data_IF_522093886468
#
_entry.id   IF_522093886468
#
_cell.length_a   1.000
_cell.length_b   1.000
_cell.length_c   1.000
_cell.angle_alpha   90.00
_cell.angle_beta   90.00
_cell.angle_gamma   90.00
#
_symmetry.space_group_name_H-M   'P 1'
#
loop_
_entity.id
_entity.type
_entity.pdbx_description
1 polymer ?
#
# COMPACT_ATOMS: atom_id res chain seq x y z
N UNK A 1 4.99 16.25 -18.97
CA UNK A 1 5.49 15.79 -18.43
C UNK A 1 5.32 14.66 -19.49
N UNK A 2 6.16 14.01 -19.72
CA UNK A 2 6.06 12.27 -20.04
C UNK A 2 5.31 11.25 -19.71
N UNK A 3 4.39 11.03 -20.03
CA UNK A 3 3.23 9.97 -19.73
C UNK A 3 4.10 8.55 -18.70
N UNK A 4 4.25 8.46 -17.87
CA UNK A 4 5.21 7.17 -17.14
C UNK A 4 4.61 6.02 -18.07
N UNK A 5 6.10 5.49 -18.53
CA UNK A 5 6.36 3.96 -19.26
C UNK A 5 5.31 3.04 -17.95
N UNK A 6 4.33 1.90 -18.62
CA UNK A 6 3.61 1.59 -18.00
C UNK A 6 4.83 0.00 -18.14
N UNK A 7 5.16 -0.59 -16.77
CA UNK A 7 6.38 -1.50 -16.98
C UNK A 7 5.27 -3.22 -16.49
N UNK A 8 4.01 -2.70 -16.23
CA UNK A 8 3.20 -4.03 -16.11
C UNK A 8 2.16 -3.92 -16.24
N UNK A 9 1.44 -4.23 -17.02
CA UNK A 9 0.02 -4.36 -18.21
C UNK A 9 -0.86 -5.86 -17.50
N UNK A 10 -1.89 -5.66 -16.79
CA UNK A 10 -2.69 -6.99 -16.22
C UNK A 10 -3.83 -6.60 -16.95
N UNK A 11 -4.44 -7.23 -17.85
CA UNK A 11 -5.99 -7.15 -18.37
C UNK A 11 -6.35 -8.43 -18.58
N UNK A 12 -8.03 -7.98 -17.48
CA UNK A 12 -8.96 -8.89 -17.52
C UNK A 12 -8.34 -10.54 -16.87
N UNK A 13 -7.80 -10.38 -15.84
CA UNK A 13 -6.78 -11.38 -14.99
C UNK A 13 -8.13 -11.48 -14.13
N UNK A 14 -8.10 -13.28 -14.11
CA UNK A 14 -9.00 -14.17 -13.53
C UNK A 14 -8.69 -15.49 -12.68
N UNK A 15 -9.04 -15.59 -11.33
CA UNK A 15 -8.54 -16.80 -11.14
C UNK A 15 -9.27 -17.62 -10.63
N UNK A 16 -10.16 -18.86 -10.87
CA UNK A 16 -10.30 -19.79 -9.59
C UNK A 16 -9.92 -21.12 -9.35
N UNK A 17 -9.99 -21.32 -8.22
CA UNK A 17 -8.91 -22.55 -7.86
C UNK A 17 -9.85 -23.82 -8.12
N UNK A 18 -8.94 -25.26 -8.06
CA UNK A 18 -9.79 -26.11 -7.72
C UNK A 18 -11.06 -26.28 -7.21
N UNK A 19 -11.09 -25.66 -6.05
CA UNK A 19 -12.01 -25.73 -4.90
C UNK A 19 -13.19 -25.02 -5.45
N UNK A 20 -13.36 -24.29 -6.31
CA UNK A 20 -14.59 -23.50 -7.29
C UNK A 20 -14.34 -22.25 -6.44
N UNK A 21 -13.11 -21.99 -5.60
CA UNK A 21 -13.44 -20.46 -5.12
C UNK A 21 -12.05 -19.60 -6.43
N UNK A 22 -13.41 -18.63 -6.38
CA UNK A 22 -12.77 -17.06 -7.25
C UNK A 22 -12.03 -16.30 -6.65
N UNK A 23 -10.36 -16.44 -6.89
CA UNK A 23 -9.65 -15.45 -5.88
C UNK A 23 -9.58 -14.00 -6.84
N UNK A 24 -9.86 -14.09 -8.13
CA UNK A 24 -9.74 -12.83 -9.17
C UNK A 24 -10.75 -12.83 -10.01
N UNK A 25 -11.54 -11.36 -10.42
CA UNK A 25 -12.39 -11.09 -11.07
C UNK A 25 -12.56 -9.91 -11.95
N UNK A 26 -11.57 -10.48 -12.91
CA UNK A 26 -11.85 -10.19 -14.16
C UNK A 26 -10.65 -8.63 -13.61
N UNK A 27 -9.57 -8.31 -13.38
CA UNK A 27 -8.90 -7.46 -12.77
C UNK A 27 -7.92 -6.70 -13.37
N UNK A 28 -7.88 -5.73 -13.78
CA UNK A 28 -7.17 -4.95 -15.05
C UNK A 28 -6.22 -3.34 -13.96
N UNK A 29 -5.11 -3.83 -14.24
CA UNK A 29 -3.94 -2.99 -13.58
C UNK A 29 -3.15 -2.71 -14.67
N UNK A 30 -2.40 -1.30 -14.26
CA UNK A 30 -1.45 -0.75 -15.26
C UNK A 30 -0.10 -0.39 -13.79
N UNK A 31 0.63 -0.59 -13.67
CA UNK A 31 1.87 -0.31 -13.30
C UNK A 31 3.06 0.57 -14.04
N UNK A 32 3.42 1.67 -13.62
CA UNK A 32 4.18 2.77 -14.23
C UNK A 32 5.83 2.62 -13.61
N UNK A 33 6.51 2.62 -14.26
CA UNK A 33 7.91 2.61 -14.01
C UNK A 33 8.30 3.22 -12.83
N UNK A 34 9.23 3.23 -11.80
CA UNK A 34 10.00 3.83 -10.89
C UNK A 34 8.84 4.26 -9.78
N UNK A 35 7.55 3.80 -9.56
CA UNK A 35 6.73 4.37 -9.11
C UNK A 35 6.48 3.34 -7.66
N UNK A 36 5.90 3.91 -6.34
CA UNK A 36 5.48 2.94 -5.26
C UNK A 36 4.04 2.24 -5.56
N UNK A 37 3.38 1.32 -6.23
CA UNK A 37 1.71 1.05 -5.95
C UNK A 37 1.66 0.70 -4.48
N UNK A 38 1.28 0.69 -3.92
CA UNK A 38 0.50 -0.06 -2.37
C UNK A 38 -0.98 -0.76 -2.89
N UNK A 39 -1.04 -1.80 -2.45
CA UNK A 39 -2.03 -2.47 -2.83
C UNK A 39 -2.79 -2.61 -1.87
N UNK A 40 -3.93 -2.36 -1.72
CA UNK A 40 -4.99 -2.35 -0.12
C UNK A 40 -5.61 -2.61 -0.35
N UNK A 41 -5.97 -3.64 0.79
CA UNK A 41 -7.17 -4.52 1.22
C UNK A 41 -7.55 -5.55 2.20
N UNK A 42 -8.30 -5.93 2.66
CA UNK A 42 -8.53 -7.20 3.33
C UNK A 42 -7.85 -8.72 3.64
N UNK A 43 -7.69 -8.92 4.36
CA UNK A 43 -7.09 -10.07 4.26
C UNK A 43 -8.07 -11.51 3.36
N UNK A 44 -7.81 -12.12 2.17
CA UNK A 44 -8.58 -12.39 1.50
C UNK A 44 -9.42 -11.87 0.18
N UNK A 45 -8.76 -10.69 0.29
CA UNK A 45 -8.89 -10.00 -0.79
C UNK A 45 -8.73 -10.20 -2.16
N UNK A 46 -7.32 -10.83 -2.32
CA UNK A 46 -6.78 -11.56 -3.58
C UNK A 46 -5.48 -11.01 -4.22
N UNK A 47 -4.67 -10.24 -2.97
CA UNK A 47 -3.46 -9.56 -2.77
C UNK A 47 -2.49 -10.28 -3.62
N UNK A 48 -2.28 -11.30 -2.39
CA UNK A 48 -1.22 -12.00 -3.22
C UNK A 48 -1.40 -13.24 -3.80
N UNK A 49 -2.44 -13.45 -4.44
CA UNK A 49 -2.90 -14.47 -5.71
C UNK A 49 -2.32 -13.54 -6.88
N UNK A 50 -2.92 -12.09 -6.58
CA UNK A 50 -2.57 -11.42 -7.98
C UNK A 50 -0.85 -11.09 -8.09
N UNK A 51 -0.39 -10.88 -6.99
CA UNK A 51 1.30 -10.67 -7.09
C UNK A 51 1.92 -12.28 -7.69
N UNK A 52 1.06 -13.52 -7.18
CA UNK A 52 1.86 -14.45 -7.35
C UNK A 52 1.86 -15.03 -8.84
N UNK A 53 0.60 -14.61 -9.37
CA UNK A 53 0.28 -14.73 -10.76
C UNK A 53 1.59 -13.87 -11.46
N UNK A 54 1.29 -12.68 -11.07
CA UNK A 54 2.57 -11.65 -12.08
C UNK A 54 3.84 -11.89 -11.78
N UNK A 55 4.08 -12.63 -10.71
CA UNK A 55 5.63 -13.04 -10.69
C UNK A 55 5.96 -14.79 -11.14
N UNK A 56 4.55 -14.93 -11.57
CA UNK A 56 4.37 -16.29 -12.55
C UNK A 56 4.36 -18.01 -11.01
N UNK A 57 4.45 -17.60 -10.42
CA UNK A 57 4.17 -18.87 -9.37
C UNK A 57 3.03 -19.95 -9.24
N UNK A 58 1.84 -18.19 -9.48
CA UNK A 58 0.44 -19.00 -9.90
C UNK A 58 0.02 -18.77 -11.48
N UNK A 59 -0.53 -19.94 -12.31
CA UNK A 59 -1.25 -19.74 -13.24
C UNK A 59 -2.45 -18.93 -13.51
N UNK A 60 -2.63 -18.01 -14.11
CA UNK A 60 -4.30 -17.45 -14.23
C UNK A 60 -5.17 -18.30 -14.68
N UNK A 61 -6.15 -18.35 -14.82
CA UNK A 61 -7.52 -18.53 -15.61
C UNK A 61 -8.33 -17.78 -16.43
N UNK A 62 -7.99 -16.98 -16.30
CA UNK A 62 -8.16 -15.71 -17.36
C UNK A 62 -7.31 -14.95 -17.74
N UNK A 63 -7.56 -14.12 -18.82
CA UNK A 63 -7.04 -12.84 -18.67
C UNK A 63 -5.25 -13.40 -19.28
N UNK A 64 -4.72 -11.95 -19.06
CA UNK A 64 -3.09 -11.26 -19.51
C UNK A 64 -2.65 -10.64 -18.91
N UNK A 65 -1.11 -10.96 -18.88
CA UNK A 65 0.02 -9.98 -17.84
C UNK A 65 0.92 -10.02 -18.59
N UNK A 66 1.53 -8.62 -18.75
CA UNK A 66 2.89 -8.64 -19.47
C UNK A 66 3.85 -7.77 -17.99
N UNK A 67 5.24 -8.12 -18.23
CA UNK A 67 6.36 -7.26 -17.50
C UNK A 67 7.24 -6.90 -18.66
N UNK A 68 7.21 -5.43 -18.68
CA UNK A 68 8.48 -4.62 -19.35
C UNK A 68 7.56 -5.64 -21.38
N UNK A 69 6.63 -5.50 -21.22
CA UNK A 69 6.14 -5.86 -22.73
C UNK A 69 6.24 -7.33 -22.97
N UNK A 70 6.84 -8.09 -21.87
CA UNK A 70 6.88 -9.89 -22.04
C UNK A 70 5.85 -10.20 -21.37
N UNK A 71 5.23 -11.15 -22.08
CA UNK A 71 4.31 -12.26 -21.69
C UNK A 71 4.83 -13.34 -20.31
N UNK A 72 3.94 -13.02 -19.16
CA UNK A 72 4.38 -14.12 -18.00
C UNK A 72 4.34 -15.59 -18.23
N UNK A 73 3.47 -16.07 -19.05
CA UNK A 73 3.37 -17.45 -19.46
C UNK A 73 4.07 -17.71 -21.13
N UNK A 74 4.21 -17.09 -21.72
CA UNK A 74 4.99 -17.19 -22.71
C UNK A 74 6.54 -17.05 -23.01
N UNK A 75 6.97 -15.83 -22.02
CA UNK A 75 8.49 -15.29 -21.83
C UNK A 75 8.79 -15.44 -20.71
N UNK A 76 8.35 -16.15 -19.84
CA UNK A 76 8.21 -16.13 -18.46
C UNK A 76 9.65 -16.11 -17.84
N UNK A 77 10.88 -17.08 -18.67
CA UNK A 77 12.29 -16.67 -17.94
C UNK A 77 12.28 -15.03 -17.95
N UNK A 78 11.83 -14.52 -19.14
CA UNK A 78 12.59 -13.26 -18.99
C UNK A 78 11.47 -12.04 -17.86
N UNK A 79 10.47 -12.15 -17.74
CA UNK A 79 9.55 -11.68 -17.06
C UNK A 79 10.05 -12.14 -15.60
N UNK A 80 10.59 -12.77 -15.39
CA UNK A 80 10.53 -13.18 -13.66
C UNK A 80 12.56 -13.02 -13.66
N UNK A 81 12.48 -12.68 -14.32
CA UNK A 81 14.15 -12.47 -14.43
C UNK A 81 14.17 -10.76 -14.18
N UNK A 82 13.25 -9.62 -14.49
CA UNK A 82 13.04 -8.75 -13.77
C UNK A 82 12.49 -8.31 -12.69
N UNK A 83 11.69 -9.25 -11.74
CA UNK A 83 11.04 -9.38 -10.83
C UNK A 83 11.93 -9.81 -9.62
N UNK A 84 11.91 -9.43 -8.50
CA UNK A 84 12.03 -9.93 -7.02
C UNK A 84 10.96 -9.47 -6.27
N UNK A 85 10.80 -10.76 -5.76
CA UNK A 85 9.88 -10.88 -4.31
C UNK A 85 10.21 -11.36 -3.44
N UNK A 86 9.91 -10.56 -2.25
CA UNK A 86 9.74 -10.57 -0.86
C UNK A 86 8.37 -11.51 -0.59
N UNK A 87 8.07 -12.56 0.05
CA UNK A 87 7.17 -13.23 0.18
C UNK A 87 6.72 -12.74 1.78
N UNK A 88 5.43 -12.58 2.49
CA UNK A 88 5.16 -12.21 3.46
C UNK A 88 5.80 -13.39 4.84
N UNK A 89 5.96 -14.43 4.46
CA UNK A 89 6.55 -15.44 5.46
C UNK A 89 8.12 -15.62 5.20
N UNK A 90 9.04 -15.73 6.83
CA UNK A 90 9.96 -15.99 6.11
C UNK A 90 11.18 -17.15 6.50
N UNK A 91 10.86 -17.61 4.62
CA UNK A 91 11.08 -18.76 4.46
C UNK A 91 12.91 -18.99 3.85
N UNK A 92 13.92 -19.20 5.06
CA UNK A 92 14.74 -19.06 4.29
C UNK A 92 15.61 -20.22 5.09
N UNK A 93 16.49 -21.05 4.76
CA UNK A 93 17.41 -21.98 5.21
C UNK A 93 17.99 -21.47 6.04
N UNK A 94 17.86 -21.33 7.58
CA UNK A 94 18.40 -21.03 8.65
C UNK A 94 20.27 -21.10 9.22
N UNK A 95 20.62 -22.26 8.02
CA UNK A 95 22.29 -22.10 8.79
C UNK A 95 22.84 -21.79 7.15
N UNK A 96 22.30 -20.67 6.58
CA UNK A 96 23.02 -20.46 5.30
C UNK A 96 23.63 -19.15 5.67
N UNK A 97 24.69 -18.53 5.55
CA UNK A 97 24.98 -17.25 5.86
C UNK A 97 24.63 -15.88 4.93
N UNK A 98 24.34 -14.55 5.10
CA UNK A 98 23.43 -14.05 4.51
C UNK A 98 24.13 -13.54 3.23
N UNK A 99 25.77 -13.76 3.31
CA UNK A 99 26.40 -13.76 1.79
C UNK A 99 26.44 -15.23 0.83
N UNK A 100 26.09 -16.29 1.53
CA UNK A 100 25.68 -17.33 0.48
C UNK A 100 24.09 -17.34 0.29
N UNK A 101 23.41 -16.84 1.15
CA UNK A 101 22.22 -16.77 0.32
C UNK A 101 22.08 -15.64 -0.41
N UNK A 102 22.74 -14.61 -0.45
CA UNK A 102 22.59 -13.60 -1.80
C UNK A 102 23.13 -13.91 -2.52
N UNK A 103 24.02 -14.41 -3.05
CA UNK A 103 24.79 -14.73 -3.56
C UNK A 103 24.38 -16.26 -4.50
N UNK A 104 23.75 -17.27 -3.81
CA UNK A 104 23.20 -18.33 -4.25
C UNK A 104 21.76 -17.65 -5.08
N UNK A 105 21.05 -16.94 -4.56
CA UNK A 105 20.02 -16.27 -5.46
C UNK A 105 20.47 -15.92 -6.70
N UNK A 106 21.67 -14.81 -6.72
CA UNK A 106 22.12 -14.17 -8.06
C UNK A 106 22.45 -15.57 -9.08
N UNK A 107 22.79 -16.75 -8.68
CA UNK A 107 23.45 -17.20 -9.55
C UNK A 107 22.58 -18.57 -10.20
N UNK A 108 20.66 -18.33 -8.95
CA UNK A 108 19.95 -19.13 -9.71
C UNK A 108 19.38 -18.33 -10.87
N UNK A 109 19.34 -17.11 -10.95
CA UNK A 109 18.64 -16.51 -11.93
C UNK A 109 19.66 -15.99 -13.13
N UNK A 110 21.16 -17.22 -13.43
CA UNK A 110 21.97 -17.42 -14.21
C UNK A 110 22.89 -15.78 -14.31
N UNK A 111 22.78 -15.12 -13.09
CA UNK A 111 23.63 -13.66 -13.32
C UNK A 111 25.09 -14.15 -12.80
N UNK A 112 25.95 -13.30 -13.58
CA UNK A 112 27.37 -13.68 -13.53
C UNK A 112 28.09 -13.02 -12.12
N UNK A 113 28.40 -13.90 -11.37
CA UNK A 113 29.25 -13.29 -9.86
C UNK A 113 29.70 -11.77 -9.76
N UNK A 114 28.67 -11.03 -9.31
CA UNK A 114 29.33 -9.44 -9.16
C UNK A 114 29.49 -8.89 -7.41
N UNK A 115 30.80 -9.30 -7.07
CA UNK A 115 30.99 -9.25 -5.66
C UNK A 115 30.70 -7.59 -5.41
N UNK A 116 31.21 -6.62 -5.91
CA UNK A 116 31.14 -4.93 -5.83
C UNK A 116 29.46 -4.67 -5.95
N UNK A 117 28.57 -5.13 -6.52
CA UNK A 117 26.74 -5.16 -6.33
C UNK A 117 26.38 -5.67 -5.21
N UNK A 118 26.91 -6.86 -4.73
CA UNK A 118 26.62 -7.63 -4.19
C UNK A 118 27.23 -7.07 -2.23
N UNK A 119 27.78 -6.19 -2.40
CA UNK A 119 28.57 -5.79 -1.08
C UNK A 119 28.11 -4.27 -1.20
N UNK A 120 27.92 -3.36 -2.45
CA UNK A 120 26.84 -2.29 -2.22
C UNK A 120 25.69 -2.58 -1.33
N UNK A 121 24.75 -3.36 -2.26
CA UNK A 121 23.55 -3.58 -2.07
C UNK A 121 23.63 -4.38 -0.47
N UNK A 122 24.04 -4.80 0.30
CA UNK A 122 24.37 -5.34 1.28
C UNK A 122 24.53 -4.09 2.58
N UNK A 123 25.49 -3.31 2.07
CA UNK A 123 25.87 -2.18 2.73
C UNK A 123 24.32 -0.69 2.85
N UNK A 124 23.46 -1.02 1.43
CA UNK A 124 22.50 -0.48 1.82
C UNK A 124 21.18 -0.74 2.46
N UNK A 125 21.34 -1.95 2.43
CA UNK A 125 20.52 -2.79 3.66
C UNK A 125 21.07 -2.89 4.42
N UNK A 126 21.98 -2.18 5.55
CA UNK A 126 22.54 -2.22 6.89
C UNK A 126 23.23 -3.83 7.18
N UNK A 127 23.60 -4.61 6.31
CA UNK A 127 23.75 -6.29 6.67
C UNK A 127 25.11 -6.77 6.15
N UNK A 128 26.02 -5.70 5.69
CA UNK A 128 27.54 -6.31 5.55
C UNK A 128 28.53 -6.40 6.53
N UNK A 129 28.40 -5.79 7.62
CA UNK A 129 28.82 -6.48 8.81
C UNK A 129 28.42 -7.91 9.55
N UNK A 130 27.35 -7.98 9.14
CA UNK A 130 26.34 -9.21 9.60
C UNK A 130 26.74 -10.61 8.60
N UNK A 131 27.69 -10.78 7.06
CA UNK A 131 27.38 -10.94 5.71
C UNK A 131 28.25 -12.87 6.41
N UNK A 132 28.78 -12.36 7.10
CA UNK A 132 29.39 -14.15 7.44
C UNK A 132 28.36 -14.67 8.32
N UNK A 133 27.71 -14.12 9.44
CA UNK A 133 26.47 -14.78 9.88
C UNK A 133 25.59 -15.48 9.47
N UNK A 134 25.10 -16.72 10.19
CA UNK A 134 23.94 -17.57 10.25
C UNK A 134 22.53 -16.70 9.54
N UNK A 135 21.47 -17.22 9.14
CA UNK A 135 20.59 -16.70 9.47
C UNK A 135 19.85 -16.85 10.58
N UNK A 136 19.91 -17.96 11.42
CA UNK A 136 19.59 -18.44 12.47
C UNK A 136 19.74 -17.47 13.47
N UNK A 137 21.02 -16.69 13.62
CA UNK A 137 21.48 -15.32 14.85
C UNK A 137 20.84 -14.15 14.47
N UNK A 138 20.53 -13.89 13.48
CA UNK A 138 19.77 -12.77 12.98
C UNK A 138 18.18 -12.43 13.79
N UNK A 139 17.96 -11.30 14.29
CA UNK A 139 16.85 -10.47 14.09
C UNK A 139 15.82 -10.69 13.16
N UNK A 140 14.47 -10.70 13.87
CA UNK A 140 13.80 -10.65 12.55
C UNK A 140 13.32 -9.88 11.27
N UNK A 141 13.79 -8.68 11.54
CA UNK A 141 14.13 -7.63 10.59
C UNK A 141 15.53 -7.64 9.62
N UNK A 142 16.21 -7.82 10.79
CA UNK A 142 17.32 -8.53 9.78
C UNK A 142 17.44 -9.68 8.79
N UNK A 143 16.35 -10.74 9.18
CA UNK A 143 16.07 -11.42 8.34
C UNK A 143 14.97 -11.33 7.44
N UNK A 144 14.62 -9.86 7.63
CA UNK A 144 13.23 -9.17 6.29
C UNK A 144 14.53 -8.88 5.23
N UNK A 145 15.36 -8.23 6.05
CA UNK A 145 16.48 -7.27 5.06
C UNK A 145 17.01 -8.48 4.17
N UNK A 146 17.84 -9.27 4.63
CA UNK A 146 18.23 -10.19 3.92
C UNK A 146 17.02 -11.00 2.62
N UNK A 147 15.78 -11.29 3.25
CA UNK A 147 14.87 -11.55 2.16
C UNK A 147 14.86 -10.35 0.64
N UNK A 148 14.77 -9.00 1.21
CA UNK A 148 14.94 -8.06 0.38
C UNK A 148 16.51 -8.14 -0.43
N UNK A 149 17.53 -8.31 -0.07
CA UNK A 149 18.80 -8.07 -0.53
C UNK A 149 18.85 -9.77 -1.41
N UNK A 150 17.94 -10.60 -1.09
CA UNK A 150 18.06 -12.04 -1.84
C UNK A 150 17.11 -11.67 -3.24
N UNK A 151 16.32 -10.93 -2.92
CA UNK A 151 15.25 -10.41 -4.06
C UNK A 151 15.41 -9.43 -4.98
N UNK A 152 16.77 -8.49 -4.44
CA UNK A 152 17.56 -7.74 -5.62
C UNK A 152 18.86 -8.01 -5.99
N UNK A 153 19.31 -9.43 -5.40
CA UNK A 153 20.77 -9.87 -5.64
C UNK A 153 20.82 -9.90 -7.18
N UNK A 154 20.02 -10.82 -7.86
CA UNK A 154 19.70 -10.75 -9.62
C UNK A 154 20.09 -9.19 -10.28
N UNK A 155 19.79 -8.13 -9.66
CA UNK A 155 19.17 -6.61 -10.15
C UNK A 155 17.83 -6.57 -10.91
N UNK A 156 16.65 -7.04 -10.21
CA UNK A 156 15.53 -6.68 -10.88
C UNK A 156 15.15 -5.28 -10.97
N UNK A 157 14.04 -4.96 -11.91
CA UNK A 157 13.56 -3.94 -12.35
C UNK A 157 12.64 -3.32 -11.20
N UNK A 158 11.67 -4.96 -11.06
CA UNK A 158 10.67 -4.57 -10.18
C UNK A 158 10.86 -5.49 -8.51
N UNK A 159 10.17 -4.93 -7.81
CA UNK A 159 10.33 -5.50 -6.66
C UNK A 159 9.11 -5.81 -5.75
N UNK A 160 8.57 -7.13 -5.67
CA UNK A 160 7.10 -7.05 -4.94
C UNK A 160 7.78 -7.10 -3.84
N UNK A 161 6.61 -6.60 -2.92
CA UNK A 161 6.76 -6.96 -0.97
C UNK A 161 5.41 -7.61 -0.73
N UNK A 162 4.91 -8.27 -0.08
CA UNK A 162 3.99 -8.94 0.62
C UNK A 162 3.96 -8.83 1.83
N UNK A 163 3.04 -8.10 2.57
CA UNK A 163 2.91 -7.34 4.10
C UNK A 163 4.10 -7.49 4.55
N UNK A 164 5.08 -5.98 4.13
CA UNK A 164 6.46 -6.34 4.34
C UNK A 164 6.76 -6.01 5.83
N UNK A 165 5.79 -5.22 6.41
CA UNK A 165 5.61 -4.91 7.89
C UNK A 165 5.25 -5.54 8.80
N UNK A 166 4.31 -6.54 8.31
CA UNK A 166 3.13 -7.36 9.26
C UNK A 166 3.90 -7.67 10.41
N UNK A 167 3.42 -7.95 11.37
CA UNK A 167 4.19 -8.60 12.69
C UNK A 167 5.57 -7.90 13.44
N UNK A 168 6.13 -6.98 12.61
CA UNK A 168 7.20 -5.84 12.81
C UNK A 168 6.89 -4.67 13.86
N UNK A 169 7.21 -4.37 14.98
CA UNK A 169 7.24 -2.94 15.40
C UNK A 169 7.52 -1.37 15.03
N UNK A 170 7.20 -0.40 15.72
CA UNK A 170 6.78 0.82 14.59
C UNK A 170 7.98 1.09 14.38
N UNK A 171 9.57 1.02 14.99
CA UNK A 171 10.59 1.48 14.75
C UNK A 171 11.21 1.38 13.64
N UNK A 172 11.06 -0.40 13.54
CA UNK A 172 11.55 -1.64 12.68
C UNK A 172 10.57 -0.99 11.19
N UNK A 173 9.48 -0.81 11.64
CA UNK A 173 8.42 -0.51 10.41
C UNK A 173 8.93 1.25 10.07
N UNK A 174 9.38 1.96 10.26
CA UNK A 174 9.90 3.26 9.66
C UNK A 174 11.22 3.25 9.11
N UNK A 175 12.60 2.41 9.42
CA UNK A 175 13.32 1.87 8.78
C UNK A 175 13.07 1.16 7.87
N UNK A 176 12.19 0.52 7.38
CA UNK A 176 11.63 -0.43 6.16
C UNK A 176 11.05 0.35 5.25
N UNK A 177 10.15 1.52 5.41
CA UNK A 177 10.08 2.80 4.82
C UNK A 177 11.04 3.33 3.83
N UNK A 178 11.89 3.71 4.97
CA UNK A 178 13.00 4.52 4.68
C UNK A 178 14.07 3.75 3.43
N UNK A 179 13.91 2.54 3.62
CA UNK A 179 14.74 1.48 2.96
C UNK A 179 13.75 1.47 1.30
N UNK A 180 12.67 1.02 1.62
CA UNK A 180 12.01 1.41 0.20
C UNK A 180 11.48 2.27 -0.61
N UNK A 181 11.79 3.58 0.01
CA UNK A 181 12.03 4.72 -0.92
C UNK A 181 13.58 4.91 -1.57
N UNK A 182 14.62 4.84 -0.75
CA UNK A 182 15.99 4.70 -1.35
C UNK A 182 15.54 4.14 -2.24
N UNK A 183 15.37 2.61 -2.39
CA UNK A 183 15.17 1.77 -3.86
C UNK A 183 14.39 2.55 -4.98
N UNK A 184 13.41 2.88 -4.58
CA UNK A 184 12.63 3.71 -5.62
C UNK A 184 13.60 5.13 -6.00
N UNK A 185 14.12 6.16 -5.28
CA UNK A 185 14.85 6.77 -5.89
C UNK A 185 16.09 5.97 -6.34
N UNK A 186 16.65 4.91 -6.62
CA UNK A 186 17.94 4.00 -7.58
C UNK A 186 16.61 3.89 -8.57
N UNK A 187 15.80 3.94 -9.19
CA UNK A 187 14.75 3.73 -10.20
C UNK A 187 13.92 2.09 -9.98
N UNK A 188 14.39 1.39 -8.97
CA UNK A 188 13.25 -0.15 -8.76
C UNK A 188 11.81 0.28 -8.65
N UNK A 189 10.80 -0.04 -9.53
CA UNK A 189 9.41 0.11 -9.20
C UNK A 189 8.95 -1.09 -8.26
N UNK A 190 8.21 -0.25 -7.15
CA UNK A 190 7.67 -1.38 -6.15
C UNK A 190 6.30 -1.11 -6.00
N UNK A 191 6.08 -2.52 -5.56
CA UNK A 191 4.65 -3.15 -5.68
C UNK A 191 4.31 -3.46 -4.05
N UNK A 192 3.56 -3.36 -3.15
CA UNK A 192 3.24 -3.90 -1.56
C UNK A 192 2.23 -3.98 -1.48
N UNK A 193 2.03 -5.02 -0.80
CA UNK A 193 0.39 -5.26 -0.78
C UNK A 193 0.76 -5.13 0.89
N UNK A 194 -0.65 -4.46 1.32
CA UNK A 194 -1.04 -3.90 3.07
C UNK A 194 -2.69 -4.08 3.30
N UNK A 195 -2.58 -4.44 4.43
CA UNK A 195 -4.00 -3.82 5.14
C UNK A 195 -3.88 -2.92 6.34
N UNK A 196 -2.46 -2.27 6.01
CA UNK A 196 -2.32 -1.08 6.99
C UNK A 196 -2.43 0.28 6.42
N UNK A 197 -3.34 1.02 6.59
CA UNK A 197 -3.90 1.90 6.01
C UNK A 197 -2.83 3.26 5.95
N UNK A 198 -1.47 3.55 7.07
CA UNK A 198 -0.92 4.02 7.37
C UNK A 198 0.54 3.92 6.51
N UNK A 199 1.06 3.01 6.12
CA UNK A 199 1.97 2.24 4.78
C UNK A 199 1.39 2.91 3.61
N UNK A 200 0.31 2.95 3.28
CA UNK A 200 0.13 3.44 1.94
C UNK A 200 -0.01 4.82 2.16
N UNK A 201 -0.57 5.53 3.22
CA UNK A 201 -0.46 7.07 3.32
C UNK A 201 1.07 7.20 3.35
N UNK A 202 2.05 6.87 3.82
CA UNK A 202 3.74 7.05 3.94
C UNK A 202 4.27 6.99 2.85
N UNK A 203 3.89 5.98 1.94
CA UNK A 203 5.26 5.24 1.39
C UNK A 203 4.63 5.57 -0.34
N UNK A 204 3.50 5.39 -0.62
CA UNK A 204 2.79 4.99 -2.07
C UNK A 204 2.39 6.49 -2.81
N UNK A 205 2.96 6.17 -3.81
CA UNK A 205 2.85 7.39 -5.32
C UNK A 205 1.20 7.31 -5.50
N UNK A 206 0.96 5.64 -5.66
CA UNK A 206 -0.46 5.22 -6.16
C UNK A 206 -1.00 4.37 -5.31
N UNK A 207 -2.32 4.42 -5.46
CA UNK A 207 -3.24 3.74 -4.37
C UNK A 207 -4.15 2.67 -5.06
N UNK A 208 -3.36 1.35 -5.17
CA UNK A 208 -4.78 0.13 -5.53
C UNK A 208 -5.85 -0.33 -4.28
N UNK A 209 -6.96 -0.51 -4.71
CA UNK A 209 -7.85 -0.86 -3.62
C UNK A 209 -8.33 -2.08 -4.40
N UNK A 210 -8.14 -3.22 -3.34
CA UNK A 210 -8.83 -4.87 -3.96
C UNK A 210 -9.87 -5.18 -2.75
N UNK A 211 -10.88 -5.64 -2.95
CA UNK A 211 -11.71 -6.24 -2.42
C UNK A 211 -12.47 -7.41 -2.96
N UNK A 212 -12.08 -8.98 -2.46
CA UNK A 212 -13.33 -9.75 -3.20
C UNK A 212 -12.71 -10.31 -4.36
N UNK A 213 -11.83 -9.98 -4.67
CA UNK A 213 -10.90 -10.28 -6.29
C UNK A 213 -11.52 -9.15 -7.20
N UNK A 214 -12.22 -8.16 -6.06
CA UNK A 214 -12.29 -6.78 -7.83
C UNK A 214 -11.13 -5.82 -7.38
N UNK A 215 -10.84 -4.97 -8.31
CA UNK A 215 -10.00 -3.54 -8.34
C UNK A 215 -10.87 -3.25 -8.47
N UNK A 216 -11.61 -1.89 -7.08
CA UNK A 216 -12.13 -1.19 -6.74
C UNK A 216 -11.81 0.02 -7.45
N UNK A 217 -10.32 0.33 -7.42
CA UNK A 217 -9.96 1.71 -7.90
C UNK A 217 -8.51 1.66 -7.90
N UNK A 218 -7.47 2.34 -8.55
CA UNK A 218 -6.01 2.80 -8.99
C UNK A 218 -6.09 4.22 -9.23
N UNK A 219 -5.68 4.83 -8.37
CA UNK A 219 -5.30 6.34 -8.84
C UNK A 219 -4.37 6.79 -7.90
N UNK A 220 -3.56 8.14 -8.25
CA UNK A 220 -2.88 8.62 -7.50
C UNK A 220 -3.23 9.42 -6.36
N UNK A 221 -2.42 9.10 -5.58
CA UNK A 221 -2.22 8.57 -3.53
C UNK A 221 -2.77 10.56 -3.56
N UNK A 222 -2.24 11.96 -4.23
CA UNK A 222 -2.86 12.98 -4.11
C UNK A 222 -3.79 13.42 -4.57
N UNK A 223 -4.19 12.72 -5.89
CA UNK A 223 -5.87 12.50 -6.35
C UNK A 223 -6.77 12.17 -5.45
N UNK A 224 -6.88 11.19 -4.70
CA UNK A 224 -7.37 9.92 -4.07
C UNK A 224 -7.79 11.23 -3.04
N UNK A 225 -6.78 11.32 -1.96
CA UNK A 225 -6.93 12.27 -1.20
C UNK A 225 -7.41 13.65 -0.96
N UNK A 226 -7.46 14.47 -2.31
CA UNK A 226 -8.16 15.53 -2.51
C UNK A 226 -9.44 15.60 -3.00
N UNK A 227 -9.78 14.40 -3.69
CA UNK A 227 -11.22 14.01 -4.23
C UNK A 227 -12.02 13.15 -3.20
N UNK A 228 -11.74 12.46 -2.83
CA UNK A 228 -12.55 11.88 -1.38
C UNK A 228 -12.25 12.17 -0.57
N UNK A 229 -11.42 12.77 0.20
CA UNK A 229 -10.83 13.58 1.45
C UNK A 229 -12.02 14.74 1.83
N UNK A 230 -13.13 14.41 2.59
CA UNK A 230 -13.55 15.30 3.63
C UNK A 230 -12.63 16.41 4.38
N UNK A 231 -12.79 17.60 4.44
CA UNK A 231 -12.26 17.81 5.75
C UNK A 231 -13.40 18.07 6.78
N UNK A 232 -12.68 17.92 8.12
CA UNK A 232 -13.50 18.27 9.07
C UNK A 232 -12.78 19.50 9.96
N UNK A 233 -13.89 19.67 10.52
CA UNK A 233 -13.52 21.05 11.31
C UNK A 233 -13.79 20.42 12.50
N UNK A 234 -12.88 20.33 13.69
CA UNK A 234 -12.91 19.91 15.07
C UNK A 234 -12.65 21.08 15.86
N UNK A 235 -14.52 20.98 16.53
CA UNK A 235 -14.65 22.09 17.28
C UNK A 235 -14.20 21.91 18.95
N UNK A 236 -13.59 21.56 19.80
CA UNK A 236 -13.66 21.62 21.13
C UNK A 236 -14.36 23.08 22.08
N UNK A 237 -15.78 22.53 22.64
CA UNK A 237 -16.07 23.23 23.38
C UNK A 237 -15.79 23.27 24.67
N UNK A 238 -16.17 24.55 25.52
CA UNK A 238 -15.35 24.80 27.14
C UNK A 238 -16.40 24.09 27.64
N UNK A 239 -17.96 24.21 27.23
CA UNK A 239 -19.16 23.49 27.91
C UNK A 239 -19.71 22.14 27.18
N UNK A 240 -20.02 21.34 27.64
CA UNK A 240 -20.49 19.95 27.23
C UNK A 240 -22.04 20.89 26.49
N UNK A 241 -22.16 20.58 25.70
CA UNK A 241 -24.03 20.70 24.56
C UNK A 241 -24.73 19.07 24.80
N UNK A 242 -25.97 18.99 25.25
CA UNK A 242 -26.47 18.49 25.37
C UNK A 242 -27.71 17.65 24.49
N UNK A 243 -27.61 18.68 22.96
CA UNK A 243 -27.95 18.53 21.83
C UNK A 243 -27.35 19.55 20.58
N UNK A 244 -27.58 19.05 19.46
CA UNK A 244 -27.28 20.48 18.20
C UNK A 244 -27.86 21.39 18.73
N UNK A 245 -27.59 22.70 18.54
CA UNK A 245 -28.23 23.89 18.27
C UNK A 245 -28.62 24.16 16.81
N UNK A 246 -29.79 24.89 17.22
CA UNK A 246 -31.41 24.64 16.13
C UNK A 246 -30.89 25.80 15.14
N UNK A 247 -29.22 26.36 15.22
CA UNK A 247 -28.52 27.27 13.74
C UNK A 247 -27.81 26.27 12.83
N UNK A 248 -27.11 24.90 13.70
CA UNK A 248 -26.65 24.14 12.74
C UNK A 248 -27.39 22.80 12.40
N UNK A 249 -28.61 22.61 12.64
CA UNK A 249 -29.58 21.95 12.67
C UNK A 249 -29.45 21.75 10.95
N UNK A 250 -29.45 20.53 10.30
CA UNK A 250 -29.08 20.39 9.01
C UNK A 250 -28.12 20.97 8.04
N UNK A 251 -26.68 21.29 8.63
CA UNK A 251 -25.49 21.27 8.88
C UNK A 251 -24.96 19.50 8.39
N UNK A 252 -23.92 19.54 8.31
CA UNK A 252 -23.11 18.57 7.98
C UNK A 252 -22.19 18.77 9.64
N UNK A 253 -22.84 18.24 10.57
CA UNK A 253 -22.75 18.33 11.92
C UNK A 253 -23.01 17.44 12.73
N UNK A 254 -22.06 16.98 13.53
CA UNK A 254 -22.32 15.74 14.58
C UNK A 254 -21.88 16.02 15.85
N UNK A 255 -22.37 15.73 17.10
CA UNK A 255 -21.68 15.93 18.46
C UNK A 255 -21.34 14.78 18.68
N UNK A 256 -20.23 15.09 19.25
CA UNK A 256 -19.41 13.44 19.81
C UNK A 256 -20.63 13.23 21.06
N UNK A 257 -20.87 12.06 21.50
CA UNK A 257 -21.24 11.23 22.61
C UNK A 257 -20.72 12.03 24.25
N UNK A 258 -19.70 12.42 24.21
CA UNK A 258 -19.26 13.20 25.53
C UNK A 258 -19.51 14.65 25.59
N UNK A 259 -20.55 14.99 23.89
CA UNK A 259 -21.29 16.24 24.10
C UNK A 259 -19.95 17.70 24.13
N UNK A 260 -18.65 17.32 24.13
CA UNK A 260 -17.72 18.13 23.92
C UNK A 260 -17.22 18.89 22.49
N UNK A 261 -17.47 17.77 22.01
CA UNK A 261 -16.62 18.28 20.61
C UNK A 261 -17.65 18.39 19.51
N UNK A 262 -17.67 19.29 18.58
CA UNK A 262 -18.49 19.34 17.43
C UNK A 262 -17.91 18.98 16.19
N UNK A 263 -17.96 18.19 15.43
CA UNK A 263 -17.53 17.63 14.05
C UNK A 263 -18.61 18.16 12.95
N UNK A 264 -17.50 19.09 12.08
CA UNK A 264 -18.35 19.43 10.51
C UNK A 264 -17.27 18.90 9.71
N UNK A 265 -18.11 18.60 8.93
CA UNK A 265 -18.05 17.80 7.60
C UNK A 265 -17.93 18.96 6.41
N UNK A 266 -16.98 19.13 5.61
CA UNK A 266 -17.13 20.06 4.47
C UNK A 266 -16.65 19.51 2.99
N UNK A 267 -17.12 19.94 2.54
CA UNK A 267 -15.91 19.73 1.09
C UNK A 267 -15.23 21.01 0.70
N UNK A 268 -13.55 20.85 0.76
CA UNK A 268 -12.60 21.66 0.73
C UNK A 268 -12.14 22.14 -0.85
N UNK A 269 -13.00 21.19 -1.42
CA UNK A 269 -13.15 22.11 -3.09
C UNK A 269 -13.85 22.96 -3.18
N UNK A 270 -15.31 23.31 -2.06
CA UNK A 270 -16.45 24.01 -2.41
C UNK A 270 -15.80 26.09 -1.76
N UNK A 271 -16.49 26.18 -3.76
CA UNK A 271 -15.81 28.08 -3.05
C UNK A 271 -16.32 28.62 -2.12
N UNK A 272 -17.10 27.98 -0.86
CA UNK A 272 -17.87 28.58 -0.30
C UNK A 272 -17.73 27.06 1.01
N UNK A 273 -16.70 27.33 2.04
CA UNK A 273 -16.89 26.01 2.81
C UNK A 273 -17.75 25.83 4.14
N UNK A 274 -18.67 26.89 4.03
CA UNK A 274 -19.44 27.15 5.19
C UNK A 274 -18.40 27.58 6.73
N UNK A 275 -17.50 27.01 6.68
CA UNK A 275 -16.74 27.09 8.11
C UNK A 275 -16.98 28.21 8.72
N UNK A 276 -16.82 29.97 8.01
CA UNK A 276 -16.73 30.66 8.61
C UNK A 276 -18.16 30.82 9.26
N UNK A 277 -19.56 30.78 8.15
CA UNK A 277 -20.76 30.62 8.82
C UNK A 277 -21.66 30.31 9.86
N UNK A 278 -20.60 28.92 10.07
CA UNK A 278 -20.72 27.67 10.86
C UNK A 278 -20.79 28.57 12.32
N UNK A 279 -19.28 29.08 12.15
CA UNK A 279 -18.33 29.19 13.52
C UNK A 279 -19.11 30.86 14.11
N UNK A 280 -19.81 31.47 13.03
CA UNK A 280 -20.61 33.00 13.70
C UNK A 280 -22.20 32.45 13.93
N UNK A 281 -22.51 31.19 13.27
CA UNK A 281 -23.77 31.07 13.58
C UNK A 281 -23.67 30.48 15.23
N UNK A 282 -22.52 29.48 15.70
CA UNK A 282 -22.29 28.67 16.99
C UNK A 282 -22.22 29.59 17.91
N UNK A 283 -21.62 31.21 17.46
CA UNK A 283 -20.75 32.07 18.45
C UNK A 283 -22.23 33.18 18.53
N UNK A 284 -23.39 33.55 17.94
CA UNK A 284 -24.73 33.70 18.52
C UNK A 284 -25.53 32.92 18.95
N UNK A 285 -25.33 31.72 19.09
CA UNK A 285 -25.84 30.63 20.26
C UNK A 285 -25.31 30.56 20.92
N UNK A 286 -24.31 31.40 21.90
CA UNK A 286 -23.30 31.61 22.68
C UNK A 286 -22.73 30.28 23.12
N UNK A 287 -22.10 29.67 22.04
CA UNK A 287 -21.50 28.77 21.94
C UNK A 287 -20.33 29.03 22.38
N UNK A 288 -19.08 28.70 23.33
CA UNK A 288 -18.26 29.07 23.40
C UNK A 288 -16.70 28.01 23.08
N UNK A 289 -15.69 28.15 22.21
CA UNK A 289 -15.03 27.10 22.03
C UNK A 289 -13.81 27.42 22.71
N UNK A 290 -12.94 25.91 23.28
CA UNK A 290 -11.63 25.70 23.64
C UNK A 290 -10.51 25.69 22.89
N UNK A 291 -10.62 25.34 21.47
CA UNK A 291 -10.05 25.34 20.44
C UNK A 291 -10.46 24.65 19.44
N UNK A 292 -9.95 24.93 17.83
CA UNK A 292 -11.14 24.78 16.73
C UNK A 292 -9.67 24.34 15.84
N UNK A 293 -9.14 23.44 15.38
CA UNK A 293 -8.63 22.38 14.10
C UNK A 293 -9.51 22.01 13.08
N UNK A 294 -8.78 21.84 12.44
CA UNK A 294 -8.82 21.56 10.81
C UNK A 294 -8.53 20.03 10.14
N UNK A 295 -8.95 19.04 10.30
CA UNK A 295 -8.32 17.87 10.36
C UNK A 295 -8.54 17.30 8.33
N UNK A 296 -8.24 16.84 7.71
CA UNK A 296 -8.13 15.96 6.55
C UNK A 296 -8.78 14.96 6.74
N UNK A 297 -9.68 13.98 6.40
CA UNK A 297 -10.17 12.53 6.00
C UNK A 297 -8.98 11.78 6.01
N UNK A 298 -8.82 10.74 7.00
CA UNK A 298 -7.85 9.94 6.45
C UNK A 298 -8.12 8.97 5.47
N UNK A 299 -6.69 8.52 4.81
CA UNK A 299 -7.09 7.50 3.68
C UNK A 299 -8.22 6.11 4.44
N UNK A 300 -8.20 6.04 5.79
CA UNK A 300 -9.22 5.02 6.68
C UNK A 300 -10.46 5.21 6.49
N UNK A 301 -10.62 6.23 6.51
CA UNK A 301 -12.04 6.85 5.85
C UNK A 301 -12.93 6.43 4.52
N UNK A 302 -11.97 6.84 3.37
CA UNK A 302 -12.07 6.46 2.56
C UNK A 302 -12.15 5.06 1.83
N UNK A 303 -10.81 4.24 2.02
CA UNK A 303 -11.09 3.15 2.73
C UNK A 303 -11.86 2.63 3.04
N UNK A 304 -12.95 2.63 4.08
CA UNK A 304 -14.00 1.92 4.50
C UNK A 304 -15.27 2.04 3.95
N UNK A 305 -15.14 3.74 3.37
CA UNK A 305 -16.35 3.88 2.14
C UNK A 305 -16.17 3.19 1.35
N UNK A 306 -15.17 2.64 0.57
CA UNK A 306 -15.27 2.69 -0.82
C UNK A 306 -15.29 0.69 -0.19
N UNK A 307 -15.01 0.01 0.67
CA UNK A 307 -15.39 -1.12 1.23
C UNK A 307 -16.98 -1.61 1.67
N UNK A 308 -17.63 -0.87 1.78
CA UNK A 308 -18.61 -0.67 2.52
C UNK A 308 -19.40 -0.36 1.22
N UNK A 309 -19.46 0.43 0.08
CA UNK A 309 -20.35 1.02 -0.80
C UNK A 309 -20.07 -0.71 -1.82
N UNK A 310 -19.09 -0.78 -1.99
CA UNK A 310 -19.17 -2.27 -2.78
C UNK A 310 -20.12 -3.17 -2.00
N UNK A 311 -20.00 -3.10 -0.79
CA UNK A 311 -20.62 -4.46 -0.16
C UNK A 311 -22.40 -4.35 -0.24
N UNK A 312 -22.42 -2.86 -0.21
CA UNK A 312 -24.11 -2.64 -0.20
C UNK A 312 -24.69 -3.05 -2.20
N UNK A 313 -23.53 -2.65 -2.59
CA UNK A 313 -24.69 -2.64 -4.35
C UNK A 313 -24.84 -4.47 -4.78
N UNK A 314 -24.15 -5.57 -3.53
CA UNK A 314 -24.34 -6.54 -4.13
C UNK A 314 -25.50 -7.43 -2.88
N UNK A 315 -25.92 -6.43 -1.99
CA UNK A 315 -27.18 -7.00 -1.03
C UNK A 315 -28.52 -6.61 -1.42
N UNK A 316 -28.29 -6.26 -3.07
CA UNK A 316 -30.27 -5.93 -3.55
C UNK A 316 -29.99 -6.56 -4.65
N UNK A 317 -29.26 -7.95 -4.97
CA UNK A 317 -29.23 -8.23 -6.26
C UNK A 317 -29.40 -9.77 -6.32
#
# INVERSE_FOLDING_TARGET
MSASETVIAVSGLGKVYQSGFQALKSVDLQIRRGEILALLGPNGAGKTTLISIICGIVNPSSGKVTVDGYDITRDYRRARSLIGLVPQELTNNLFDTVWATVTLSRGLFGKPPNRAYLESLLRDLSLWDKRNEKMMALSGGMKRRVLIAKALAHEPQILFLDEPTAGVDVELRRDMWAMVRTLRDKGVTIILTTHYIEEAEEMADRIGVINRGELLLVEDKAVLMRQLGKRQLIIQLQQPLTSLPAAVAGKAVELTDDGCTLVYTFDAQGEQTGVGDLLRSLAREGVEFKDVNSSQSSLEEIFVGLVHDSNQQRGTA
#
